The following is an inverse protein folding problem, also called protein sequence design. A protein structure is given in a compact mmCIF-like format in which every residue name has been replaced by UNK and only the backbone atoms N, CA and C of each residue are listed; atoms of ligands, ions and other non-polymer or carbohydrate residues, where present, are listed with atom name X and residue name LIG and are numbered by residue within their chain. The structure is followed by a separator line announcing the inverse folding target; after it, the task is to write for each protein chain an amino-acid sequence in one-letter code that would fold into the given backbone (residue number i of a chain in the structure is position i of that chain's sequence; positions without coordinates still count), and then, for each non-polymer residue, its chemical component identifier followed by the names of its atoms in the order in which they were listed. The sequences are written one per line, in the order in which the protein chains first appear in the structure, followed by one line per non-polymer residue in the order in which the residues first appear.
data_IF_581156112299
#
_entry.id   IF_581156112299
#
_cell.length_a   1.000
_cell.length_b   1.000
_cell.length_c   1.000
_cell.angle_alpha   90.00
_cell.angle_beta   90.00
_cell.angle_gamma   90.00
#
_symmetry.space_group_name_H-M   'P 1'
#
loop_
_entity.id
_entity.type
_entity.pdbx_description
1 polymer ?
#
# COMPACT_ATOMS: atom_id res chain seq x y z
N UNK A 1 4.95 -11.87 0.08
CA UNK A 1 5.80 -10.93 -0.58
C UNK A 1 5.36 -9.76 -1.53
N UNK A 2 4.54 -8.93 -2.08
CA UNK A 2 4.56 -7.81 -2.58
C UNK A 2 4.25 -6.93 -2.48
N UNK A 3 3.75 -6.85 -0.96
CA UNK A 3 3.21 -5.91 0.38
C UNK A 3 4.58 -5.29 0.34
N UNK A 4 5.44 -6.42 0.87
CA UNK A 4 7.18 -6.17 1.19
C UNK A 4 7.94 -5.30 -0.14
N UNK A 5 7.70 -6.09 -0.94
CA UNK A 5 8.24 -5.23 -2.04
C UNK A 5 8.25 -3.73 -2.47
N UNK A 6 6.46 -3.75 -2.53
CA UNK A 6 6.20 -2.44 -2.30
C UNK A 6 7.09 -1.50 -1.19
N UNK A 7 6.28 -2.01 -0.38
CA UNK A 7 6.93 -0.98 0.46
C UNK A 7 8.62 -0.36 0.42
N UNK A 8 9.56 -1.55 0.41
CA UNK A 8 10.92 -1.65 0.24
C UNK A 8 11.54 -0.75 -1.42
N UNK A 9 10.81 -0.88 -2.22
CA UNK A 9 11.24 -0.62 -3.66
C UNK A 9 10.18 1.15 -3.64
N UNK A 10 8.76 1.26 -3.48
CA UNK A 10 8.12 2.23 -3.59
C UNK A 10 8.61 3.39 -3.43
N UNK A 11 9.55 3.79 -2.17
CA UNK A 11 10.19 5.10 -2.83
C UNK A 11 11.06 4.98 -3.64
N UNK A 12 12.06 4.76 -4.08
CA UNK A 12 12.75 5.11 -5.19
C UNK A 12 12.19 4.79 -6.64
N UNK A 13 10.89 4.04 -6.59
CA UNK A 13 9.79 3.81 -7.85
C UNK A 13 8.98 5.28 -7.91
N UNK A 14 8.51 5.85 -6.94
CA UNK A 14 7.83 6.83 -6.87
C UNK A 14 8.85 8.06 -7.40
N UNK A 15 9.72 8.30 -6.74
CA UNK A 15 10.82 9.41 -7.53
C UNK A 15 11.32 9.15 -9.01
N UNK A 16 11.01 8.28 -9.63
CA UNK A 16 11.47 8.70 -10.95
C UNK A 16 9.64 8.68 -11.52
N UNK A 17 8.66 9.84 -11.25
CA UNK A 17 7.54 10.52 -11.18
C UNK A 17 7.87 11.78 -10.94
N UNK A 18 8.69 11.78 -10.39
CA UNK A 18 9.24 13.60 -9.90
C UNK A 18 10.28 14.21 -11.00
N UNK A 19 8.91 15.10 -11.42
CA UNK A 19 8.72 15.86 -12.80
C UNK A 19 8.47 16.81 -12.39
N UNK A 20 8.75 17.97 -12.87
CA UNK A 20 8.03 19.64 -13.09
C UNK A 20 8.04 19.99 -11.71
N UNK A 21 6.41 19.87 -11.53
CA UNK A 21 5.48 20.50 -10.36
C UNK A 21 5.56 19.44 -9.46
N UNK A 22 5.91 18.10 -9.56
CA UNK A 22 6.07 17.02 -8.55
C UNK A 22 7.80 16.67 -7.82
N UNK A 23 7.55 17.16 -6.53
CA UNK A 23 8.84 17.23 -6.34
C UNK A 23 9.14 16.05 -5.29
N UNK A 24 9.93 16.41 -4.62
CA UNK A 24 10.26 14.99 -3.45
C UNK A 24 9.17 15.03 -2.20
N UNK A 25 9.05 16.23 -1.61
CA UNK A 25 7.78 16.05 -0.99
C UNK A 25 6.53 15.39 -1.35
N UNK A 26 5.76 15.81 -2.42
CA UNK A 26 5.20 14.92 -2.96
C UNK A 26 4.62 13.34 -3.10
N UNK A 27 6.07 13.15 -2.91
CA UNK A 27 6.29 11.78 -3.03
C UNK A 27 6.62 11.33 -2.24
N UNK A 28 7.19 11.87 -0.61
CA UNK A 28 6.72 11.24 0.36
C UNK A 28 5.30 11.02 0.58
N UNK A 29 4.83 12.01 0.28
CA UNK A 29 2.71 11.78 0.80
C UNK A 29 2.57 10.65 -0.28
N UNK A 30 2.84 10.52 -1.61
CA UNK A 30 2.40 9.08 -2.03
C UNK A 30 2.95 8.40 -1.46
N UNK A 31 4.58 8.19 -0.80
CA UNK A 31 5.27 6.74 0.00
C UNK A 31 4.29 6.77 0.84
N UNK A 32 3.92 7.52 1.94
CA UNK A 32 2.97 7.16 2.96
C UNK A 32 1.79 6.59 2.51
N UNK A 33 1.18 6.66 1.83
CA UNK A 33 -0.30 6.33 1.43
C UNK A 33 -0.25 5.04 0.23
N UNK A 34 1.35 4.30 -0.01
CA UNK A 34 1.38 3.44 -0.71
C UNK A 34 1.84 2.43 0.41
N UNK A 35 2.51 2.83 1.92
CA UNK A 35 2.79 1.88 2.68
C UNK A 35 1.51 1.27 3.18
N UNK A 36 0.28 1.80 3.65
CA UNK A 36 -0.96 1.65 3.99
C UNK A 36 -1.73 0.83 3.18
N UNK A 37 -1.54 1.17 1.81
CA UNK A 37 -2.45 0.52 1.15
C UNK A 37 -1.63 -0.94 0.91
N UNK A 38 -0.40 -1.13 0.57
CA UNK A 38 0.71 -2.41 1.02
C UNK A 38 0.19 -2.79 1.96
N UNK A 39 -0.17 -2.58 2.80
CA UNK A 39 -0.36 -3.14 4.02
C UNK A 39 -1.89 -3.95 3.84
N UNK A 40 -3.06 -3.02 3.47
CA UNK A 40 -3.87 -3.15 2.75
C UNK A 40 -4.05 -4.56 1.86
N UNK A 41 -3.30 -4.73 1.18
CA UNK A 41 -3.37 -5.84 -0.34
C UNK A 41 -3.65 -7.02 0.73
N UNK A 42 -2.80 -7.62 1.71
CA UNK A 42 -2.62 -8.48 2.72
C UNK A 42 -4.07 -8.96 2.86
N UNK A 43 -5.08 -8.20 3.07
CA UNK A 43 -6.07 -8.44 3.73
C UNK A 43 -7.47 -8.56 2.52
N UNK A 44 -7.01 -7.36 1.70
CA UNK A 44 -7.92 -7.61 0.22
C UNK A 44 -7.76 -8.95 -0.64
N UNK A 45 -6.66 -9.49 -0.54
CA UNK A 45 -6.50 -10.74 -0.99
C UNK A 45 -7.00 -11.98 -0.42
N UNK A 46 -7.32 -11.65 1.00
CA UNK A 46 -7.61 -12.81 1.46
C UNK A 46 -9.49 -12.71 1.80
N UNK A 47 -9.65 -11.37 1.65
CA UNK A 47 -11.57 -11.65 1.42
C UNK A 47 -11.80 -12.01 0.31
N UNK A 48 -10.81 -12.06 -1.15
CA UNK A 48 -11.54 -12.52 -2.50
C UNK A 48 -11.45 -14.05 -2.19
N UNK A 49 -10.33 -14.54 -1.58
CA UNK A 49 -10.65 -16.20 -1.24
C UNK A 49 -11.85 -16.34 -0.31
N UNK A 50 -11.99 -15.76 1.10
CA UNK A 50 -12.85 -16.30 1.33
C UNK A 50 -14.46 -15.93 0.94
N UNK A 51 -14.54 -14.92 0.09
CA UNK A 51 -16.00 -14.36 -0.45
C UNK A 51 -16.25 -16.00 -1.37
N UNK A 52 -15.30 -16.15 -2.03
CA UNK A 52 -15.08 -17.72 -3.07
C UNK A 52 -15.50 -18.92 -2.64
N UNK A 53 -14.72 -18.39 -1.05
CA UNK A 53 -15.80 -20.23 -0.25
C UNK A 53 -16.84 -20.08 -0.14
N UNK A 54 -17.68 -18.80 -0.01
CA UNK A 54 -19.16 -18.68 0.70
C UNK A 54 -19.96 -18.81 -1.04
N UNK A 55 -19.48 -18.63 -1.87
CA UNK A 55 -20.04 -18.61 -3.16
C UNK A 55 -20.01 -20.33 -3.62
N UNK A 56 -19.12 -20.74 -3.12
CA UNK A 56 -19.17 -22.01 -3.11
C UNK A 56 -20.13 -22.80 -2.98
N UNK A 57 -20.52 -22.78 -1.29
CA UNK A 57 -21.11 -23.31 -0.51
C UNK A 57 -22.62 -22.71 -0.65
N UNK A 58 -22.55 -21.90 -1.60
CA UNK A 58 -24.30 -21.22 -2.04
C UNK A 58 -24.67 -20.43 -1.14
N UNK A 59 -24.09 -19.78 -0.49
CA UNK A 59 -24.37 -18.85 0.68
C UNK A 59 -23.18 -17.20 -0.15
N UNK A 60 -24.76 -16.89 -0.51
CA UNK A 60 -24.21 -14.98 -1.25
C UNK A 60 -24.63 -14.21 -0.58
N UNK A 61 -25.43 -14.53 0.71
CA UNK A 61 -26.07 -13.05 1.56
C UNK A 61 -24.97 -12.76 2.51
N UNK A 62 -24.33 -13.81 2.78
CA UNK A 62 -23.07 -13.94 4.47
C UNK A 62 -22.27 -12.72 3.93
N UNK A 63 -21.33 -12.76 2.57
CA UNK A 63 -20.53 -11.94 2.27
C UNK A 63 -21.05 -10.55 1.67
N UNK A 64 -22.37 -10.40 0.97
CA UNK A 64 -23.41 -9.76 0.53
C UNK A 64 -23.09 -7.91 2.16
N UNK A 65 -23.55 -9.12 3.38
CA UNK A 65 -23.95 -8.31 4.54
C UNK A 65 -22.66 -7.79 4.60
N UNK A 66 -21.77 -8.51 5.23
CA UNK A 66 -19.87 -7.83 5.23
C UNK A 66 -20.15 -7.09 4.53
N UNK A 67 -19.87 -7.09 3.17
CA UNK A 67 -19.63 -5.98 2.18
C UNK A 67 -20.14 -4.83 2.81
N UNK A 68 -21.69 -4.85 2.66
CA UNK A 68 -22.88 -3.85 3.28
C UNK A 68 -21.97 -3.06 4.20
N UNK A 69 -22.08 -3.97 5.25
CA UNK A 69 -21.01 -3.55 6.81
C UNK A 69 -19.79 -2.47 6.75
N UNK A 70 -18.87 -2.98 5.63
CA UNK A 70 -17.75 -2.42 5.46
C UNK A 70 -18.28 -1.01 4.89
N UNK A 71 -18.74 -0.93 3.59
CA UNK A 71 -19.03 -0.21 3.23
C UNK A 71 -19.68 0.83 3.93
N UNK A 72 -20.64 0.75 4.96
CA UNK A 72 -21.15 1.54 5.83
C UNK A 72 -19.89 2.22 6.67
N UNK A 73 -19.33 1.14 6.89
CA UNK A 73 -17.80 1.50 7.74
C UNK A 73 -17.29 2.22 7.51
N UNK A 74 -16.86 2.23 5.67
CA UNK A 74 -15.51 3.15 4.73
C UNK A 74 -16.38 4.79 4.70
N UNK A 75 -17.56 4.45 4.44
CA UNK A 75 -18.02 5.94 4.56
C UNK A 75 -17.90 6.46 5.61
N UNK A 76 -18.38 5.94 7.21
CA UNK A 76 -18.14 6.59 8.47
C UNK A 76 -17.07 6.85 8.80
N UNK A 77 -16.15 6.26 8.35
CA UNK A 77 -14.43 6.45 8.60
C UNK A 77 -13.58 7.21 7.58
N UNK A 78 -13.56 7.00 5.93
CA UNK A 78 -12.89 7.76 5.58
C UNK A 78 -13.77 8.89 4.57
N UNK A 79 -15.09 8.98 5.15
CA UNK A 79 -16.01 9.79 4.54
C UNK A 79 -15.76 10.74 5.74
N UNK A 80 -15.70 10.37 6.64
CA UNK A 80 -15.17 11.37 8.01
C UNK A 80 -14.06 12.18 7.91
N UNK A 81 -12.76 11.14 8.08
CA UNK A 81 -11.28 11.86 7.57
C UNK A 81 -11.42 12.80 6.22
N UNK A 82 -12.15 12.57 5.05
CA UNK A 82 -12.47 13.53 4.56
C UNK A 82 -12.90 14.46 4.11
N UNK A 83 -13.94 14.39 5.28
CA UNK A 83 -14.88 15.84 5.41
C UNK A 83 -13.81 16.57 6.81
N UNK A 84 -13.28 16.39 7.40
CA UNK A 84 -12.13 16.19 8.82
C UNK A 84 -10.95 17.60 7.48
N UNK A 85 -10.35 16.73 6.82
CA UNK A 85 -9.40 17.01 5.59
C UNK A 85 -10.26 18.77 4.96
N UNK A 86 -11.27 18.83 4.33
CA UNK A 86 -11.60 19.62 3.62
C UNK A 86 -12.10 20.63 4.59
N UNK A 87 -12.56 20.33 5.60
CA UNK A 87 -13.02 21.57 6.46
C UNK A 87 -11.57 22.64 6.73
N UNK A 88 -10.75 21.21 7.43
CA UNK A 88 -9.25 21.87 7.82
C UNK A 88 -8.77 23.05 6.78
N UNK A 89 -9.01 22.52 4.86
CA UNK A 89 -8.33 22.74 3.75
C UNK A 89 -8.94 24.26 3.72
N UNK A 90 -10.17 24.35 3.96
CA UNK A 90 -11.41 25.58 3.40
C UNK A 90 -10.92 26.53 4.97
N UNK A 91 -10.44 26.25 6.27
CA UNK A 91 -10.27 27.00 6.97
C UNK A 91 -8.71 27.92 6.89
N UNK A 92 -7.50 26.89 6.52
CA UNK A 92 -6.77 27.33 5.89
C UNK A 92 -6.49 28.23 5.05
N UNK A 93 -7.18 27.98 3.96
CA UNK A 93 -7.26 28.75 2.18
C UNK A 93 -7.83 30.16 3.42
N UNK A 94 -8.80 30.25 3.57
CA UNK A 94 -9.76 31.21 3.84
C UNK A 94 -8.92 32.13 4.53
N UNK A 95 -8.14 31.66 5.76
CA UNK A 95 -7.59 32.31 6.52
C UNK A 95 -6.50 32.94 5.98
N UNK A 96 -5.85 32.36 5.50
CA UNK A 96 -4.68 32.63 4.41
C UNK A 96 -4.63 33.74 3.52
N UNK A 97 -6.07 34.13 2.97
CA UNK A 97 -6.31 35.15 2.06
C UNK A 97 -7.21 36.35 2.62
N UNK A 98 -7.36 35.81 3.80
CA UNK A 98 -7.96 37.54 4.75
C UNK A 98 -6.47 38.03 5.07
N UNK A 99 -5.54 36.75 5.66
CA UNK A 99 -4.75 37.88 6.42
C UNK A 99 -3.72 38.58 5.12
N UNK A 100 -3.66 37.23 3.94
CA UNK A 100 -3.29 38.35 3.03
C UNK A 100 -3.67 39.51 2.61
N UNK A 101 -4.74 40.13 2.14
CA UNK A 101 -5.81 40.54 1.77
C UNK A 101 -5.45 42.35 3.04
N UNK A 102 -5.75 41.14 4.16
CA UNK A 102 -5.28 42.90 5.49
C UNK A 102 -4.21 43.56 5.21
N UNK A 103 -3.20 42.47 4.82
CA UNK A 103 -1.33 43.25 4.70
C UNK A 103 -1.30 44.12 3.20
N UNK A 104 -1.97 43.22 2.22
CA UNK A 104 -2.19 44.22 0.75
C UNK A 104 -2.70 45.42 0.96
N UNK A 105 -3.65 45.30 1.54
CA UNK A 105 -4.19 46.99 1.74
C UNK A 105 -3.79 47.54 2.60
N UNK A 106 -3.04 47.18 3.72
CA UNK A 106 -2.14 47.95 4.37
C UNK A 106 -1.17 48.09 3.90
N UNK A 107 -0.69 48.20 2.70
CA UNK A 107 0.55 48.25 2.04
C UNK A 107 1.61 47.35 1.75
N UNK A 108 1.75 46.63 3.11
CA UNK A 108 2.73 45.72 3.66
C UNK A 108 3.18 44.21 2.23
N UNK A 109 3.49 44.53 1.46
CA UNK A 109 3.79 43.55 0.61
C UNK A 109 4.31 42.82 0.80
N UNK A 110 5.53 42.95 1.24
CA UNK A 110 6.52 41.93 1.91
C UNK A 110 5.43 40.96 2.68
N UNK A 111 5.16 41.41 4.33
CA UNK A 111 4.30 40.57 4.59
C UNK A 111 3.22 40.03 4.33
N UNK A 112 2.49 40.46 3.01
CA UNK A 112 1.76 39.49 2.07
C UNK A 112 2.47 38.28 1.39
N UNK A 113 3.04 38.73 0.71
CA UNK A 113 4.13 37.80 0.09
C UNK A 113 4.69 36.22 1.16
N UNK A 114 5.06 37.25 2.23
CA UNK A 114 5.07 35.79 3.45
C UNK A 114 3.82 35.18 3.87
N UNK A 115 2.94 35.86 4.25
CA UNK A 115 1.41 35.04 4.26
C UNK A 115 1.16 34.21 3.01
N UNK A 116 1.59 34.08 1.36
CA UNK A 116 0.94 33.72 0.58
C UNK A 116 2.31 31.69 0.77
N UNK A 117 3.34 32.33 1.08
CA UNK A 117 4.39 31.34 1.16
C UNK A 117 4.11 30.57 2.75
N UNK A 118 3.95 30.80 3.90
CA UNK A 118 2.99 29.76 4.57
C UNK A 118 2.22 29.48 4.60
N UNK A 119 1.12 29.99 3.47
CA UNK A 119 -0.19 29.04 3.34
C UNK A 119 0.85 27.69 2.42
N UNK A 120 0.98 28.08 1.24
CA UNK A 120 1.62 26.71 1.07
C UNK A 120 2.21 25.28 1.91
N UNK A 121 2.78 26.27 2.78
CA UNK A 121 2.91 25.18 3.93
C UNK A 121 2.36 24.67 4.57
N UNK A 122 1.31 25.61 5.14
CA UNK A 122 0.04 24.62 5.79
C UNK A 122 -0.54 24.19 5.13
N UNK A 123 -1.00 23.92 4.02
CA UNK A 123 -1.15 23.40 3.03
C UNK A 123 -0.48 21.69 3.28
N UNK A 124 0.93 21.67 2.57
CA UNK A 124 1.45 20.74 2.80
C UNK A 124 1.58 19.82 4.31
N UNK A 125 1.27 20.85 5.10
CA UNK A 125 1.28 19.72 6.64
C UNK A 125 -0.02 19.17 6.82
N UNK A 126 -1.31 20.13 6.27
CA UNK A 126 -2.40 19.35 6.14
C UNK A 126 -2.83 18.54 5.50
N UNK A 127 -1.84 18.00 4.16
CA UNK A 127 -1.71 16.30 3.41
C UNK A 127 -1.50 15.56 3.96
N UNK A 128 0.09 16.50 4.68
CA UNK A 128 0.59 15.35 5.87
C UNK A 128 0.06 14.45 7.12
N UNK A 129 -0.94 14.88 7.00
CA UNK A 129 -1.56 14.78 8.38
C UNK A 129 -2.68 13.59 8.45
N UNK A 130 -2.53 13.22 9.43
CA UNK A 130 -3.45 12.06 9.81
C UNK A 130 -5.05 12.01 8.95
N UNK A 131 -5.21 13.38 8.46
CA UNK A 131 -6.96 13.38 8.11
C UNK A 131 -6.44 13.78 6.26
N UNK A 132 -4.79 14.05 5.99
CA UNK A 132 -4.40 13.72 4.94
C UNK A 132 -4.28 12.53 3.78
N UNK A 133 -3.50 12.30 3.16
CA UNK A 133 -2.93 11.38 2.39
C UNK A 133 -3.46 10.27 2.82
N UNK A 134 -2.21 9.92 3.98
CA UNK A 134 -1.61 8.48 4.29
C UNK A 134 -3.05 8.33 5.19
N UNK A 135 -3.86 8.96 6.36
CA UNK A 135 -5.01 9.10 6.88
C UNK A 135 -6.01 8.31 6.18
N UNK A 136 -5.94 8.86 4.79
CA UNK A 136 -7.29 8.12 3.73
C UNK A 136 -6.85 6.91 3.56
N UNK A 137 -5.48 6.50 3.08
CA UNK A 137 -4.94 5.28 2.74
C UNK A 137 -5.48 4.14 3.91
N UNK A 138 -4.91 4.87 5.35
CA UNK A 138 -4.85 3.97 6.18
C UNK A 138 -6.40 3.10 6.67
N UNK A 139 -7.63 4.88 6.31
CA UNK A 139 -8.75 4.17 6.94
C UNK A 139 -9.45 3.70 5.82
N UNK A 140 -9.11 3.59 4.16
CA UNK A 140 -9.72 2.30 3.62
C UNK A 140 -9.04 0.71 3.81
N UNK A 141 -7.84 0.64 4.35
CA UNK A 141 -7.15 -0.22 4.93
C UNK A 141 -7.57 -1.02 5.49
N UNK A 142 -8.06 -0.32 6.93
CA UNK A 142 -8.64 -0.48 7.93
C UNK A 142 -9.86 -1.04 7.92
N UNK A 143 -10.70 -0.33 6.88
CA UNK A 143 -12.07 -1.16 6.79
C UNK A 143 -12.14 -2.16 5.71
N UNK A 144 -11.08 -2.68 4.86
CA UNK A 144 -10.79 -4.06 4.14
C UNK A 144 -10.17 -5.12 5.74
N UNK A 145 -9.68 -4.75 6.68
CA UNK A 145 -9.30 -5.54 7.45
C UNK A 145 -10.64 -5.80 8.86
N UNK A 146 -11.39 -4.77 9.01
CA UNK A 146 -12.67 -5.12 9.76
C UNK A 146 -13.73 -5.95 8.94
N UNK A 147 -13.66 -5.74 7.76
CA UNK A 147 -14.55 -6.61 6.72
C UNK A 147 -13.87 -7.94 6.85
N UNK A 148 -12.28 -8.48 6.62
CA UNK A 148 -12.23 -9.47 6.39
C UNK A 148 -12.04 -10.43 8.16
N UNK A 149 -12.03 -9.22 8.67
CA UNK A 149 -12.32 -9.64 10.08
C UNK A 149 -13.91 -10.52 10.41
N UNK A 150 -14.92 -9.91 10.15
CA UNK A 150 -16.16 -10.46 10.04
C UNK A 150 -16.24 -11.69 9.19
N UNK A 151 -15.78 -11.68 8.14
CA UNK A 151 -15.64 -13.05 7.30
C UNK A 151 -15.25 -14.03 7.93
N UNK A 152 -13.82 -13.77 8.37
CA UNK A 152 -13.21 -15.07 9.30
C UNK A 152 -13.71 -15.11 10.50
N UNK A 153 -14.37 -14.53 11.13
CA UNK A 153 -15.40 -14.59 12.05
C UNK A 153 -16.36 -15.45 11.76
N UNK A 154 -16.98 -15.00 10.50
CA UNK A 154 -18.51 -16.12 10.05
C UNK A 154 -17.85 -17.19 9.49
N UNK A 155 -17.13 -17.34 9.08
CA UNK A 155 -16.59 -18.80 8.39
C UNK A 155 -15.94 -19.15 9.64
N UNK A 156 -15.25 -19.16 10.64
CA UNK A 156 -15.00 -20.01 11.80
C UNK A 156 -15.69 -20.65 12.31
N UNK A 157 -17.44 -20.14 12.50
CA UNK A 157 -18.67 -20.39 13.01
C UNK A 157 -18.85 -21.25 12.36
N UNK A 158 -18.84 -22.07 10.57
CA UNK A 158 -19.66 -23.03 9.75
C UNK A 158 -18.78 -23.93 9.40
N UNK A 159 -17.46 -23.36 9.52
CA UNK A 159 -16.45 -24.46 9.02
C UNK A 159 -15.38 -25.24 9.91
N UNK A 160 -15.58 -26.71 10.26
CA UNK A 160 -15.28 -26.97 11.73
C UNK A 160 -14.32 -28.01 11.48
N UNK A 161 -13.73 -28.17 10.11
CA UNK A 161 -12.95 -29.06 9.75
C UNK A 161 -11.78 -28.66 9.21
N UNK A 162 -11.27 -27.25 9.22
CA UNK A 162 -9.92 -26.60 8.32
C UNK A 162 -8.75 -27.31 8.85
N UNK A 163 -7.97 -27.73 8.49
CA UNK A 163 -6.61 -28.18 9.11
C UNK A 163 -5.99 -26.81 9.11
N UNK A 164 -6.00 -25.96 10.59
CA UNK A 164 -5.57 -24.95 10.40
C UNK A 164 -3.82 -24.72 11.14
N UNK A 165 -3.36 -26.03 11.42
CA UNK A 165 -2.06 -26.35 11.34
C UNK A 165 -1.41 -26.65 9.92
N UNK A 166 -2.03 -26.85 9.00
CA UNK A 166 -1.40 -27.13 7.61
C UNK A 166 -1.57 -25.36 6.88
N UNK A 167 -2.84 -25.01 7.45
CA UNK A 167 -2.94 -23.75 6.79
C UNK A 167 -1.83 -22.41 7.81
N UNK A 168 -1.63 -22.69 8.52
CA UNK A 168 -0.78 -21.93 9.71
C UNK A 168 0.53 -21.86 9.40
N UNK A 169 1.12 -23.33 8.86
CA UNK A 169 2.61 -23.26 8.67
C UNK A 169 2.70 -23.23 7.20
N UNK A 170 1.81 -23.04 5.99
CA UNK A 170 2.27 -22.58 4.33
C UNK A 170 2.17 -20.84 5.21
N UNK A 171 1.64 -20.44 5.90
CA UNK A 171 1.41 -18.91 5.85
C UNK A 171 2.55 -18.59 6.53
N UNK A 172 3.29 -19.16 7.56
CA UNK A 172 4.14 -19.03 8.77
C UNK A 172 5.68 -19.02 7.63
N UNK A 173 5.43 -20.14 6.38
CA UNK A 173 6.69 -20.41 5.53
C UNK A 173 7.10 -19.13 4.79
N UNK A 174 5.23 -19.01 4.03
CA UNK A 174 4.98 -17.19 3.19
C UNK A 174 5.90 -16.22 3.78
N UNK A 175 5.71 -15.87 5.17
CA UNK A 175 5.93 -15.22 5.76
C UNK A 175 7.72 -14.60 6.24
N UNK A 176 8.29 -16.07 6.59
CA UNK A 176 9.34 -16.57 6.20
C UNK A 176 10.50 -16.38 5.06
N UNK A 177 9.87 -16.46 3.97
CA UNK A 177 10.47 -16.51 2.61
C UNK A 177 10.37 -14.90 2.28
N UNK A 178 8.94 -14.27 2.60
CA UNK A 178 9.06 -12.65 2.44
C UNK A 178 9.77 -11.72 3.20
N UNK A 179 10.35 -12.26 4.46
CA UNK A 179 11.22 -11.54 5.56
C UNK A 179 12.57 -11.53 5.00
N UNK A 180 13.32 -12.97 4.24
CA UNK A 180 14.16 -13.51 3.48
C UNK A 180 14.65 -12.43 2.61
N UNK A 181 13.26 -12.76 1.54
CA UNK A 181 12.99 -11.25 0.45
C UNK A 181 13.51 -10.13 0.47
N UNK A 182 12.74 -9.38 1.94
CA UNK A 182 13.03 -8.37 1.77
C UNK A 182 14.52 -7.91 2.71
N UNK A 183 15.15 -9.08 3.50
CA UNK A 183 16.66 -8.78 3.80
C UNK A 183 17.58 -8.79 2.57
N UNK A 184 17.34 -9.57 1.56
CA UNK A 184 17.82 -9.71 0.65
C UNK A 184 17.73 -8.02 -0.54
N UNK A 185 16.71 -7.88 -0.68
CA UNK A 185 16.71 -6.49 -1.02
C UNK A 185 17.09 -5.59 -0.17
N UNK A 186 16.78 -5.02 1.16
CA UNK A 186 17.73 -4.06 1.57
C UNK A 186 19.28 -4.03 1.31
N UNK A 187 19.67 -5.47 1.91
CA UNK A 187 21.48 -5.74 1.52
C UNK A 187 21.64 -5.35 0.51
N UNK A 188 20.72 -5.61 -0.81
CA UNK A 188 21.36 -5.18 -2.37
C UNK A 188 21.13 -3.55 -2.42
N UNK A 189 20.37 -3.07 -1.83
CA UNK A 189 20.17 -1.62 -1.85
C UNK A 189 21.07 -1.09 -1.34
N UNK A 190 21.56 -1.16 0.18
CA UNK A 190 22.62 -1.00 0.80
C UNK A 190 24.06 -1.12 -0.05
N UNK A 191 24.34 -2.32 -0.79
CA UNK A 191 25.35 -1.91 -1.71
C UNK A 191 25.09 -0.68 -2.79
N UNK A 192 24.48 -0.74 -3.48
CA UNK A 192 24.05 0.03 -4.21
C UNK A 192 24.21 1.53 -3.50
N UNK A 193 23.70 1.66 -2.52
CA UNK A 193 24.11 2.89 -1.60
C UNK A 193 25.52 3.38 -1.62
N UNK A 194 26.19 2.35 -1.11
CA UNK A 194 27.99 2.65 -0.72
C UNK A 194 28.36 2.99 -2.43
N UNK A 195 27.62 2.75 -3.32
CA UNK A 195 28.19 2.81 -4.64
C UNK A 195 27.98 4.34 -5.40
N UNK A 196 27.29 4.86 -4.47
CA UNK A 196 26.16 6.47 -4.57
C UNK A 196 25.13 6.42 -5.37
N UNK A 197 24.19 5.16 -5.73
CA UNK A 197 23.49 5.24 -6.52
C UNK A 197 22.32 5.35 -6.16
N UNK A 198 22.30 5.94 -5.03
CA UNK A 198 21.21 6.21 -4.00
C UNK A 198 20.31 8.36 -4.82
N UNK A 199 21.69 8.73 -4.82
CA UNK A 199 21.10 10.35 -5.64
C UNK A 199 21.49 10.76 -7.26
N UNK A 200 21.71 9.02 -7.82
CA UNK A 200 21.99 8.87 -9.12
C UNK A 200 20.59 9.58 -9.98
N UNK A 201 20.95 9.98 -10.98
CA UNK A 201 19.99 10.35 -12.45
C UNK A 201 18.94 9.22 -12.69
N UNK A 202 17.88 9.85 -13.52
CA UNK A 202 16.57 9.26 -13.88
C UNK A 202 17.01 7.92 -14.16
N UNK A 203 18.10 7.45 -15.49
CA UNK A 203 18.52 6.04 -16.00
C UNK A 203 19.19 5.31 -14.78
N UNK A 204 19.35 5.72 -13.86
CA UNK A 204 20.34 4.78 -12.66
C UNK A 204 19.75 4.31 -11.77
N UNK A 205 18.29 5.26 -11.36
CA UNK A 205 17.36 5.52 -10.48
C UNK A 205 16.45 4.03 -10.46
N UNK A 206 15.85 3.82 -12.39
CA UNK A 206 14.94 3.27 -13.36
C UNK A 206 16.11 1.73 -13.11
N UNK A 207 17.44 1.50 -13.20
CA UNK A 207 17.93 -0.07 -13.02
C UNK A 207 17.68 0.03 -11.45
N UNK A 208 18.05 0.67 -10.60
CA UNK A 208 18.50 0.38 -9.40
C UNK A 208 16.75 -0.18 -9.28
N UNK A 209 15.86 0.47 -9.51
CA UNK A 209 14.28 -0.03 -9.13
C UNK A 209 13.55 -1.85 -9.66
N UNK A 210 14.52 -1.75 -10.92
CA UNK A 210 14.47 -2.86 -11.71
C UNK A 210 15.12 -4.07 -10.82
N UNK A 211 16.54 -3.45 -10.49
CA UNK A 211 17.62 -4.67 -9.90
C UNK A 211 16.71 -4.65 -8.65
N UNK A 212 16.43 -4.06 -7.60
CA UNK A 212 15.75 -4.00 -6.39
C UNK A 212 14.62 -5.27 -6.90
N UNK A 213 13.51 -5.37 -8.24
CA UNK A 213 12.42 -5.95 -8.18
C UNK A 213 12.83 -7.45 -8.41
N UNK A 214 13.89 -7.71 -9.61
CA UNK A 214 15.03 -8.99 -9.76
C UNK A 214 15.37 -9.84 -8.66
N UNK A 215 16.19 -8.99 -7.75
CA UNK A 215 16.58 -9.72 -6.38
C UNK A 215 15.36 -9.76 -6.02
N UNK A 216 14.38 -8.92 -5.65
CA UNK A 216 13.17 -9.56 -4.67
C UNK A 216 12.38 -10.61 -5.28
N UNK A 217 12.09 -10.94 -6.59
CA UNK A 217 11.55 -11.82 -7.58
C UNK A 217 12.36 -13.31 -7.26
N UNK A 218 13.67 -13.24 -7.48
CA UNK A 218 14.83 -14.80 -7.12
C UNK A 218 15.18 -14.79 -6.20
N UNK A 219 15.25 -13.61 -5.07
CA UNK A 219 15.05 -14.20 -3.60
C UNK A 219 13.58 -15.24 -3.04
N UNK A 220 12.95 -14.23 -3.17
CA UNK A 220 11.39 -15.04 -2.58
C UNK A 220 11.37 -16.05 -3.46
N UNK A 221 11.71 -16.41 -4.49
CA UNK A 221 11.56 -17.68 -5.73
C UNK A 221 12.78 -19.06 -4.93
N UNK A 222 13.63 -18.67 -4.53
CA UNK A 222 15.09 -19.16 -3.96
C UNK A 222 14.76 -19.53 -2.41
N UNK A 223 14.19 -18.25 -1.64
CA UNK A 223 14.04 -18.85 -0.01
C UNK A 223 12.49 -20.10 -0.26
N UNK A 224 11.75 -19.95 -1.25
CA UNK A 224 10.33 -20.44 -1.75
C UNK A 224 10.59 -21.86 -1.40
N UNK A 225 12.02 -22.05 -2.49
CA UNK A 225 11.86 -23.27 -3.07
C UNK A 225 12.62 -23.98 -1.63
N UNK A 226 13.09 -23.41 -1.05
CA UNK A 226 14.38 -23.61 0.32
C UNK A 226 13.30 -24.09 1.36
N UNK A 227 12.41 -23.47 1.65
CA UNK A 227 11.17 -23.65 2.56
C UNK A 227 10.08 -24.73 2.67
N UNK A 228 10.07 -25.39 1.17
CA UNK A 228 9.22 -26.28 0.50
C UNK A 228 8.00 -25.66 0.85
N UNK A 229 7.24 -24.41 0.10
CA UNK A 229 6.36 -23.94 -0.78
C UNK A 229 5.55 -24.61 -1.47
N UNK A 230 4.73 -25.56 -1.78
CA UNK A 230 4.08 -26.50 -2.33
C UNK A 230 3.81 -26.09 -3.52
N UNK A 231 3.19 -24.59 -3.41
CA UNK A 231 2.33 -23.35 -4.09
C UNK A 231 3.33 -23.30 -5.01
N UNK A 232 4.71 -22.67 -5.09
CA UNK A 232 5.51 -22.61 -6.12
C UNK A 232 6.14 -23.78 -6.71
N UNK A 233 6.14 -24.72 -6.33
CA UNK A 233 6.29 -26.52 -7.10
C UNK A 233 5.39 -26.33 -8.33
N UNK A 234 4.10 -26.47 -7.26
CA UNK A 234 3.14 -26.49 -8.68
C UNK A 234 2.93 -25.56 -9.43
N UNK A 235 3.21 -23.91 -9.23
CA UNK A 235 3.26 -23.47 -10.56
C UNK A 235 4.19 -23.37 -11.18
N UNK A 236 5.72 -23.59 -10.90
CA UNK A 236 6.90 -24.36 -11.77
C UNK A 236 6.30 -25.56 -12.59
N UNK A 237 5.61 -26.25 -12.36
CA UNK A 237 5.17 -27.53 -12.86
C UNK A 237 3.91 -26.90 -14.39
N UNK A 238 3.28 -26.04 -13.68
CA UNK A 238 2.33 -25.96 -14.21
C UNK A 238 2.51 -25.04 -15.59
N UNK A 239 4.29 -24.22 -15.47
CA UNK A 239 4.64 -23.23 -16.52
C UNK A 239 5.26 -24.53 -17.75
N UNK A 240 5.86 -25.14 -17.00
CA UNK A 240 6.76 -26.25 -17.55
C UNK A 240 6.19 -26.90 -18.32
N UNK A 241 5.34 -27.72 -17.98
CA UNK A 241 4.10 -28.86 -18.16
C UNK A 241 3.12 -27.83 -19.39
N UNK A 242 3.79 -27.08 -20.08
CA UNK A 242 2.49 -26.52 -21.04
C UNK A 242 2.69 -27.08 -22.31
N UNK A 243 3.88 -27.59 -22.41
CA UNK A 243 4.57 -28.56 -23.40
C UNK A 243 3.96 -30.13 -23.85
N UNK A 244 3.29 -30.34 -22.80
CA UNK A 244 2.46 -31.87 -23.22
C UNK A 244 0.66 -32.03 -23.06
N UNK A 245 0.19 -31.63 -23.97
CA UNK A 245 -1.49 -32.11 -24.28
C UNK A 245 -1.17 -32.76 -25.91
N UNK A 246 -1.35 -33.87 -26.05
CA UNK A 246 -1.33 -34.97 -27.32
C UNK A 246 -2.52 -34.33 -27.89
N UNK A 247 -2.75 -34.04 -29.22
CA UNK A 247 -4.01 -33.68 -29.76
C UNK A 247 -4.61 -34.86 -29.82
N UNK A 248 -6.29 -35.67 -28.96
CA UNK A 248 -6.83 -36.70 -29.44
C UNK A 248 -8.53 -35.80 -29.61
#
# INVERSE_FOLDING_TARGET
PAAVGLILIGRPLISLLERGAFDADDSALVYGALQFFAFGLIFQSLHEVIARSFYADRDTLTPLWAALIAAVANVIIVGGLYLAYTYRFEDTVRTSFNTWGEQYAAGSYEAGLTTLNGASDSHRDLASSLTGVGGLALGYSTVFLIELGLLLVLLRRRWHDIDARQLGQTTLRTVAASITMGAAVLLFDAVLGVMGWHEAGFILTALRVMGLAGVGAVSFVAAGLLFRLNELTTLWRLVVRRKARPAV
#
